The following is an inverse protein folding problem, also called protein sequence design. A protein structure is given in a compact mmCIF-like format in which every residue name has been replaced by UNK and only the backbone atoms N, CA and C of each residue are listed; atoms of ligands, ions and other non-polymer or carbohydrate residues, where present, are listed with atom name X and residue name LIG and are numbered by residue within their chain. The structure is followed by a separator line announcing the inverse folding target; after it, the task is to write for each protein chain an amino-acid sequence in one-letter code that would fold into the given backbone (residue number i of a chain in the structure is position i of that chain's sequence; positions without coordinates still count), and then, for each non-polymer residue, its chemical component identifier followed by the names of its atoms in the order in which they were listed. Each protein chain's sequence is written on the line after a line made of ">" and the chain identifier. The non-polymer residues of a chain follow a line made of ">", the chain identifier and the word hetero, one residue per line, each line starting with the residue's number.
data_IF_383630826192
#
_entry.id   IF_383630826192
#
_cell.length_a   1.000
_cell.length_b   1.000
_cell.length_c   1.000
_cell.angle_alpha   90.00
_cell.angle_beta   90.00
_cell.angle_gamma   90.00
#
_symmetry.space_group_name_H-M   'P 1'
#
loop_
_entity.id
_entity.type
_entity.pdbx_description
1 polymer ?
#
# COMPACT_ATOMS: atom_id res chain seq x y z
N UNK A 1 52.03 -31.63 30.50
CA UNK A 1 50.66 -31.81 29.53
C UNK A 1 49.95 -30.24 29.95
N UNK A 2 50.14 -29.25 29.18
CA UNK A 2 49.41 -27.96 29.32
C UNK A 2 48.65 -27.78 28.06
N UNK A 3 47.34 -27.77 28.70
CA UNK A 3 45.89 -27.31 27.86
C UNK A 3 45.93 -26.15 27.34
N UNK A 4 46.23 -25.77 26.13
CA UNK A 4 45.92 -23.97 25.89
C UNK A 4 44.99 -23.97 25.14
N UNK A 5 44.44 -22.89 25.21
CA UNK A 5 43.80 -21.89 25.03
C UNK A 5 41.97 -22.19 24.44
N UNK A 6 41.05 -21.89 25.21
CA UNK A 6 39.28 -21.28 24.85
C UNK A 6 39.71 -20.17 24.18
N UNK A 7 38.98 -20.20 23.05
CA UNK A 7 39.04 -18.71 22.26
C UNK A 7 37.77 -18.84 21.35
N UNK A 8 36.46 -18.06 21.89
CA UNK A 8 34.96 -17.78 21.75
C UNK A 8 35.21 -18.16 19.91
N UNK A 9 34.34 -18.11 19.27
CA UNK A 9 33.38 -17.86 18.09
C UNK A 9 32.03 -17.70 18.18
N UNK A 10 31.16 -16.69 19.05
CA UNK A 10 29.89 -16.45 19.21
C UNK A 10 29.33 -15.53 18.12
N UNK A 11 29.29 -16.29 16.97
CA UNK A 11 29.10 -15.84 16.01
C UNK A 11 27.66 -14.75 15.86
N UNK A 12 28.03 -13.57 15.63
CA UNK A 12 26.69 -12.63 15.47
C UNK A 12 25.63 -13.38 14.69
N UNK A 13 24.14 -13.21 15.52
CA UNK A 13 23.16 -13.43 14.88
C UNK A 13 22.86 -12.39 14.70
N UNK A 14 23.23 -11.53 13.26
CA UNK A 14 22.33 -10.12 12.67
C UNK A 14 20.95 -10.90 12.25
N UNK A 15 20.04 -10.70 13.13
CA UNK A 15 19.20 -10.98 13.01
C UNK A 15 18.65 -9.63 12.21
N UNK A 16 17.87 -9.52 10.89
CA UNK A 16 18.00 -8.29 10.13
C UNK A 16 16.32 -7.99 11.03
N UNK A 17 16.45 -7.13 11.96
CA UNK A 17 14.84 -6.41 12.68
C UNK A 17 14.21 -6.24 11.01
N UNK A 18 13.06 -6.96 10.55
CA UNK A 18 12.17 -6.52 9.76
C UNK A 18 11.74 -5.03 9.95
N UNK A 19 12.27 -4.01 9.36
CA UNK A 19 11.26 -2.87 9.29
C UNK A 19 10.17 -2.52 9.13
N UNK A 20 9.13 -2.49 9.45
CA UNK A 20 7.40 -2.19 9.39
C UNK A 20 7.36 -0.93 8.77
N UNK A 21 7.44 -0.51 7.22
CA UNK A 21 7.44 0.19 6.69
C UNK A 21 6.15 1.10 7.55
N UNK A 22 6.79 2.41 7.06
CA UNK A 22 5.67 3.35 8.18
C UNK A 22 4.66 3.78 7.42
N UNK A 23 3.30 3.53 7.81
CA UNK A 23 2.25 3.23 7.72
C UNK A 23 2.03 5.11 7.03
N UNK A 24 1.62 5.28 5.70
CA UNK A 24 1.53 6.47 5.06
C UNK A 24 0.37 7.40 5.76
N UNK A 25 0.59 8.32 5.93
CA UNK A 25 -0.30 9.70 6.74
C UNK A 25 -1.71 9.72 6.14
N UNK A 26 -1.94 9.25 5.17
CA UNK A 26 -3.25 9.43 4.03
C UNK A 26 -3.37 7.63 4.11
N UNK A 27 -3.37 6.63 4.46
CA UNK A 27 -3.49 5.29 4.61
C UNK A 27 -5.03 4.97 4.79
N UNK A 28 -5.50 5.42 6.21
CA UNK A 28 -6.73 5.93 6.11
C UNK A 28 -7.69 6.56 5.50
N UNK A 29 -7.22 7.52 4.88
CA UNK A 29 -8.09 8.45 4.15
C UNK A 29 -8.48 7.43 2.45
N UNK A 30 -7.20 6.91 2.05
CA UNK A 30 -7.40 6.02 1.03
C UNK A 30 -8.24 4.37 1.16
N UNK A 31 -8.26 3.96 2.26
CA UNK A 31 -9.31 3.24 2.50
C UNK A 31 -10.61 3.38 2.61
N UNK A 32 -11.18 4.41 3.18
CA UNK A 32 -12.00 4.93 2.97
C UNK A 32 -12.67 5.59 1.40
N UNK A 33 -11.63 5.93 0.44
CA UNK A 33 -11.81 6.37 -0.94
C UNK A 33 -12.16 5.10 -1.92
N UNK A 34 -11.47 3.90 -1.37
CA UNK A 34 -11.41 2.21 -1.66
C UNK A 34 -12.61 1.98 -1.38
N UNK A 35 -13.46 2.12 0.34
CA UNK A 35 -14.92 1.44 0.00
C UNK A 35 -15.73 2.49 -0.99
N UNK A 36 -15.69 3.89 -1.51
CA UNK A 36 -16.59 4.88 -2.20
C UNK A 36 -16.26 4.20 -3.62
N UNK A 37 -15.22 4.13 -4.00
CA UNK A 37 -14.90 3.85 -5.14
C UNK A 37 -15.25 2.39 -6.22
N UNK A 38 -15.31 1.15 -4.89
CA UNK A 38 -15.56 0.05 -5.07
C UNK A 38 -17.23 -0.05 -5.17
N UNK A 39 -18.24 1.10 -4.33
CA UNK A 39 -19.16 0.99 -4.21
C UNK A 39 -19.82 1.93 -5.76
N UNK A 40 -19.17 2.58 -6.31
CA UNK A 40 -19.10 3.17 -7.28
C UNK A 40 -19.43 2.74 -8.54
N UNK A 41 -18.10 1.96 -8.29
CA UNK A 41 -18.08 1.21 -9.64
C UNK A 41 -18.94 -0.08 -10.12
N UNK A 42 -19.51 -0.77 -8.77
CA UNK A 42 -20.57 -2.00 -8.97
C UNK A 42 -22.04 -1.12 -8.68
N UNK A 43 -22.53 -0.22 -8.13
CA UNK A 43 -23.38 0.22 -7.85
C UNK A 43 -24.78 -0.26 -7.06
N UNK A 44 -25.69 -0.50 -7.16
CA UNK A 44 -26.45 -1.26 -6.32
C UNK A 44 -26.52 -3.28 -6.74
N UNK A 45 -26.09 -3.64 -5.40
CA UNK A 45 -25.49 -4.86 -5.82
C UNK A 45 -25.83 -5.36 -4.94
N UNK A 46 -26.25 -6.51 -4.58
CA UNK A 46 -26.40 -7.67 -3.51
C UNK A 46 -25.34 -8.49 -3.62
N UNK A 47 -23.79 -8.21 -4.04
CA UNK A 47 -22.45 -8.86 -3.40
C UNK A 47 -21.47 -8.29 -2.55
N UNK A 48 -21.46 -9.02 -1.60
CA UNK A 48 -20.66 -8.45 -0.36
C UNK A 48 -19.39 -7.46 -1.57
N UNK A 49 -19.14 -6.67 -0.96
CA UNK A 49 -17.86 -5.79 -1.32
C UNK A 49 -16.60 -5.54 0.29
N UNK A 50 -15.70 -5.75 -0.39
CA UNK A 50 -14.79 -5.79 0.98
C UNK A 50 -13.72 -5.02 0.45
N UNK A 51 -12.87 -4.26 1.09
CA UNK A 51 -11.56 -3.78 0.96
C UNK A 51 -10.34 -4.19 1.80
N UNK A 52 -9.13 -4.09 2.21
CA UNK A 52 -7.98 -4.02 2.74
C UNK A 52 -8.57 -2.79 3.49
N UNK A 53 -7.52 -3.15 5.09
CA UNK A 53 -8.17 -2.02 6.30
C UNK A 53 -6.49 -1.50 6.06
N UNK A 54 -5.59 -2.02 4.84
CA UNK A 54 -4.69 -0.98 5.14
C UNK A 54 -3.96 -0.24 3.33
N UNK A 55 -3.55 0.31 3.18
CA UNK A 55 -3.11 1.03 1.84
C UNK A 55 -1.34 1.14 1.99
N UNK A 56 -1.13 0.47 1.23
CA UNK A 56 0.36 0.20 0.01
C UNK A 56 1.18 1.50 -0.08
N UNK A 57 2.25 1.98 -0.08
CA UNK A 57 2.32 3.29 -0.50
C UNK A 57 3.26 2.28 -1.42
N UNK A 58 3.16 2.28 -3.31
CA UNK A 58 3.18 1.90 -4.02
C UNK A 58 4.24 2.92 -5.38
N UNK A 59 4.42 3.70 -5.09
CA UNK A 59 5.22 4.79 -5.75
C UNK A 59 4.77 6.42 -5.63
N UNK A 60 5.08 6.77 -6.43
CA UNK A 60 5.19 8.15 -6.93
C UNK A 60 4.70 8.33 -8.87
N UNK A 61 3.63 9.36 -8.92
CA UNK A 61 3.83 9.65 -10.29
C UNK A 61 4.24 11.39 -10.85
N UNK A 62 4.99 11.66 -11.45
CA UNK A 62 4.63 13.21 -11.91
C UNK A 62 3.40 14.05 -11.98
N UNK A 63 3.96 14.98 -11.49
CA UNK A 63 2.46 16.51 -11.45
C UNK A 63 2.78 16.82 -13.29
N UNK A 64 1.73 16.87 -13.83
CA UNK A 64 1.49 17.02 -15.26
C UNK A 64 2.26 18.48 -15.50
N UNK A 65 2.34 19.34 -13.83
CA UNK A 65 2.24 20.47 -14.45
C UNK A 65 3.55 21.01 -13.27
N UNK A 66 4.61 21.50 -13.45
CA UNK A 66 5.56 21.95 -12.18
C UNK A 66 6.21 20.87 -12.27
N UNK A 67 6.95 20.87 -10.93
CA UNK A 67 8.25 20.00 -10.79
C UNK A 67 7.92 19.00 -9.77
N UNK A 68 6.90 19.14 -9.05
CA UNK A 68 5.85 18.25 -8.10
C UNK A 68 5.86 16.75 -8.48
N UNK A 69 6.22 15.86 -7.08
CA UNK A 69 5.16 14.57 -7.59
C UNK A 69 3.88 14.46 -6.19
N UNK A 70 3.04 13.30 -6.66
CA UNK A 70 1.85 12.42 -6.17
C UNK A 70 2.71 11.11 -5.44
N UNK A 71 2.25 10.88 -4.60
CA UNK A 71 2.43 9.69 -3.21
C UNK A 71 1.36 8.67 -4.54
N UNK A 72 1.53 7.43 -4.89
CA UNK A 72 0.20 6.34 -4.63
C UNK A 72 0.46 5.30 -3.74
N UNK A 73 -0.42 4.86 -3.57
CA UNK A 73 -1.43 4.17 -2.09
C UNK A 73 -2.08 3.01 -2.71
N UNK A 74 -1.80 1.99 -2.87
CA UNK A 74 -2.79 1.01 -3.53
C UNK A 74 -3.68 0.43 -2.13
N UNK A 75 -4.64 0.28 -2.50
CA UNK A 75 -6.06 -0.82 -1.71
C UNK A 75 -6.40 -1.58 -2.73
N UNK A 76 -6.11 -3.16 -2.06
CA UNK A 76 -7.51 -4.34 -2.91
C UNK A 76 -8.49 -4.26 -2.26
N UNK A 77 -9.60 -4.24 -3.59
CA UNK A 77 -11.06 -4.51 -2.82
C UNK A 77 -11.20 -5.97 -3.39
N UNK A 78 -12.74 -6.33 -3.22
CA UNK A 78 -13.05 -7.54 -3.93
C UNK A 78 -14.56 -7.22 -3.52
N UNK A 79 -15.01 -8.19 -4.76
CA UNK A 79 -16.52 -8.07 -4.84
C UNK A 79 -16.61 -9.61 -5.65
N UNK A 80 -17.49 -10.47 -4.71
CA UNK A 80 -17.39 -11.79 -5.13
C UNK A 80 -16.11 -12.40 -5.70
N UNK A 81 -15.83 -12.82 -6.69
CA UNK A 81 -14.84 -13.73 -7.29
C UNK A 81 -13.74 -12.65 -8.15
N UNK A 82 -14.19 -11.45 -7.87
CA UNK A 82 -13.48 -10.09 -8.56
C UNK A 82 -12.24 -9.83 -7.46
N UNK A 83 -10.84 -9.50 -7.66
CA UNK A 83 -10.42 -8.74 -6.91
C UNK A 83 -9.88 -7.33 -8.17
N UNK A 84 -9.87 -6.16 -7.18
CA UNK A 84 -9.95 -4.91 -7.75
C UNK A 84 -8.59 -4.53 -7.31
N UNK A 85 -7.85 -3.80 -8.09
CA UNK A 85 -6.34 -3.57 -7.42
C UNK A 85 -6.89 -1.59 -7.42
N UNK A 86 -7.26 -0.84 -6.45
CA UNK A 86 -6.83 0.14 -6.53
C UNK A 86 -6.17 1.28 -6.45
N UNK A 87 -5.55 2.44 -7.23
CA UNK A 87 -4.31 3.22 -6.76
C UNK A 87 -4.86 4.62 -6.65
N UNK A 88 -4.65 5.09 -5.56
CA UNK A 88 -5.41 6.56 -4.81
C UNK A 88 -3.70 8.05 -4.94
N UNK A 89 -4.06 8.32 -5.62
CA UNK A 89 -2.93 9.51 -5.91
C UNK A 89 -3.12 11.25 -5.47
N UNK A 90 -2.12 11.11 -4.06
CA UNK A 90 -2.28 12.53 -3.47
C UNK A 90 -1.15 12.92 -3.38
N UNK A 91 -1.39 14.46 -3.39
CA UNK A 91 -0.57 15.61 -3.21
C UNK A 91 0.36 15.57 -1.99
N UNK A 92 1.62 15.85 -2.24
CA UNK A 92 2.48 15.76 -1.41
C UNK A 92 2.44 17.16 -0.08
N UNK A 93 1.53 17.51 0.42
CA UNK A 93 1.53 18.49 1.21
C UNK A 93 1.29 17.65 2.98
N UNK A 94 2.27 18.65 3.77
CA UNK A 94 2.32 18.28 4.87
C UNK A 94 1.24 18.42 5.68
N UNK A 95 0.60 17.32 6.25
CA UNK A 95 -0.51 17.45 7.00
C UNK A 95 -1.78 17.15 6.77
N UNK A 96 -2.14 17.36 5.12
CA UNK A 96 -3.32 17.44 4.47
C UNK A 96 -2.98 16.03 3.25
N UNK A 97 -4.43 15.42 3.32
CA UNK A 97 -4.53 14.13 2.58
C UNK A 97 -5.24 15.01 1.16
N UNK A 98 -4.62 15.64 0.06
CA UNK A 98 -5.18 15.83 -1.07
C UNK A 98 -5.39 15.29 -2.02
N UNK A 99 -6.66 14.38 -2.18
CA UNK A 99 -6.91 13.21 -3.14
C UNK A 99 -6.66 13.88 -4.88
N UNK A 100 -5.90 13.32 -5.48
CA UNK A 100 -5.44 14.08 -7.58
C UNK A 100 -6.37 12.99 -7.86
N UNK A 101 -6.32 11.95 -8.30
CA UNK A 101 -6.82 11.04 -8.60
C UNK A 101 -7.10 9.75 -8.03
N UNK A 102 -7.68 8.68 -9.10
CA UNK A 102 -8.58 7.41 -8.68
C UNK A 102 -8.39 6.39 -9.84
N UNK A 103 -7.61 5.39 -9.89
CA UNK A 103 -8.13 4.44 -10.62
C UNK A 103 -8.32 3.34 -9.90
N UNK A 104 -8.93 2.10 -11.04
CA UNK A 104 -9.27 0.78 -9.99
C UNK A 104 -9.16 -0.30 -11.53
N UNK A 105 -8.42 -1.35 -11.38
CA UNK A 105 -8.11 -2.19 -12.59
C UNK A 105 -8.62 -3.36 -11.67
N UNK A 106 -9.50 -4.64 -12.72
CA UNK A 106 -9.81 -5.75 -12.08
C UNK A 106 -8.40 -6.31 -12.32
N UNK A 107 -7.99 -6.95 -11.04
CA UNK A 107 -6.55 -7.89 -11.15
C UNK A 107 -6.96 -9.53 -11.70
N UNK A 108 -7.25 -9.05 -13.02
CA UNK A 108 -7.65 -10.61 -13.83
C UNK A 108 -5.88 -10.86 -14.99
N UNK A 109 -6.08 -12.04 -15.13
CA UNK A 109 -4.97 -11.74 -15.94
C UNK A 109 -6.02 -12.28 -17.46
N UNK A 110 -5.69 -11.58 -18.62
CA UNK A 110 -6.38 -11.90 -19.61
C UNK A 110 -5.69 -12.26 -20.50
N UNK A 111 -3.96 -12.14 -20.52
CA UNK A 111 -2.90 -12.89 -21.11
C UNK A 111 -2.59 -14.53 -21.12
#
# INVERSE_FOLDING_TARGET
>A
MRLRSAIAAVALLAAGAARAEATHPCSADAVDHARKLLAFHFGETEMTETVDDTAKQVGTVKALRGSGRFDVLEVMGYIYKGEYRMHFIYAQIPGDCVLMGQEILEASDPY
#
